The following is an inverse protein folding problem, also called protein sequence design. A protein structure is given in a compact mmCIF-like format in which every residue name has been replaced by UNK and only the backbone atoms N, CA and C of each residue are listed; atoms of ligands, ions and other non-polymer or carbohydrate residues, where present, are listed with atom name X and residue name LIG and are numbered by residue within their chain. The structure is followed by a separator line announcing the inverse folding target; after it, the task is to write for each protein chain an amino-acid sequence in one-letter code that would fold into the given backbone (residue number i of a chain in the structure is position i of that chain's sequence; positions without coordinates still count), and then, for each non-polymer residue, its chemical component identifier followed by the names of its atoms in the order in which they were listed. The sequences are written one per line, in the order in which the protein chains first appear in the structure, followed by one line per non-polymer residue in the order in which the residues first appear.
data_IF_273684848682
#
_entry.id   IF_273684848682
#
_cell.length_a   1.000
_cell.length_b   1.000
_cell.length_c   1.000
_cell.angle_alpha   90.00
_cell.angle_beta   90.00
_cell.angle_gamma   90.00
#
_symmetry.space_group_name_H-M   'P 1'
#
loop_
_entity.id
_entity.type
_entity.pdbx_description
1 polymer ?
#
# COMPACT_ATOMS: atom_id res chain seq x y z
N UNK A 1 1.28 16.47 16.04
CA UNK A 1 1.74 15.30 16.48
C UNK A 1 2.29 15.42 17.69
N UNK A 2 2.32 16.54 18.28
CA UNK A 2 2.63 16.78 20.28
C UNK A 2 1.74 15.76 21.09
N UNK A 3 -0.12 16.02 20.37
CA UNK A 3 -0.81 15.30 21.51
C UNK A 3 -0.38 13.51 21.53
N UNK A 4 -0.12 13.12 20.73
CA UNK A 4 0.49 11.49 20.59
C UNK A 4 1.93 11.66 21.04
N UNK A 5 2.83 12.13 20.92
CA UNK A 5 3.82 12.04 21.53
C UNK A 5 3.93 12.23 23.06
N UNK A 6 2.80 13.27 23.38
CA UNK A 6 2.67 13.54 25.35
C UNK A 6 1.72 12.36 25.67
N UNK A 7 1.02 12.14 24.95
CA UNK A 7 0.17 10.52 25.49
C UNK A 7 0.59 9.22 25.60
N UNK A 8 2.09 9.24 24.98
CA UNK A 8 2.78 7.85 24.68
C UNK A 8 4.70 8.66 25.22
N UNK A 9 4.69 8.65 26.20
CA UNK A 9 5.81 8.85 27.13
C UNK A 9 6.92 7.85 26.85
N UNK A 10 7.93 7.75 26.34
CA UNK A 10 9.22 6.76 26.01
C UNK A 10 8.69 6.07 24.80
N UNK A 11 8.21 6.62 23.96
CA UNK A 11 7.84 6.51 22.72
C UNK A 11 8.27 7.36 21.51
N UNK A 12 9.14 7.28 20.20
CA UNK A 12 9.66 8.09 19.64
C UNK A 12 8.38 8.15 18.47
N UNK A 13 7.83 9.05 18.71
CA UNK A 13 6.83 9.67 17.57
C UNK A 13 7.09 10.24 16.43
N UNK A 14 7.61 9.63 15.21
CA UNK A 14 7.73 10.35 13.76
C UNK A 14 6.84 10.28 12.72
N UNK A 15 7.18 11.11 11.62
CA UNK A 15 6.31 11.18 10.39
C UNK A 15 7.05 10.16 9.66
N UNK A 16 6.66 10.02 8.62
CA UNK A 16 7.17 8.95 7.61
C UNK A 16 8.43 9.69 6.25
N UNK A 17 8.15 11.33 6.69
CA UNK A 17 9.53 11.91 5.93
C UNK A 17 11.04 11.57 6.83
N UNK A 18 10.44 11.39 8.33
CA UNK A 18 12.31 10.80 8.92
C UNK A 18 12.93 9.30 8.88
N UNK A 19 11.71 8.75 7.25
CA UNK A 19 12.08 7.94 6.40
C UNK A 19 12.17 8.10 4.96
N UNK A 20 12.14 9.20 4.49
CA UNK A 20 12.23 9.57 3.08
C UNK A 20 11.50 9.25 2.46
N UNK A 21 10.20 8.92 2.78
CA UNK A 21 8.60 8.50 2.41
C UNK A 21 7.74 9.89 2.35
N UNK A 22 7.17 10.52 1.75
CA UNK A 22 5.79 11.52 1.77
C UNK A 22 4.90 10.66 2.86
N UNK A 23 4.28 11.18 3.75
CA UNK A 23 3.39 10.29 4.22
C UNK A 23 1.97 10.35 4.02
N UNK A 24 1.70 11.35 2.96
CA UNK A 24 0.42 11.41 1.59
C UNK A 24 0.62 10.07 0.61
N UNK A 25 1.95 9.50 0.68
CA UNK A 25 2.04 8.52 0.02
C UNK A 25 2.01 7.32 -0.13
N UNK A 26 2.10 6.78 1.66
CA UNK A 26 2.19 5.61 2.26
C UNK A 26 1.31 4.55 2.06
N UNK A 27 0.18 4.60 1.59
CA UNK A 27 -1.52 4.66 1.33
C UNK A 27 -0.80 3.85 -0.31
N UNK A 28 -1.17 4.52 -1.05
CA UNK A 28 -0.38 4.51 -2.48
C UNK A 28 0.73 3.40 -2.37
N UNK A 29 2.53 3.59 -1.84
CA UNK A 29 3.37 2.48 -2.09
C UNK A 29 2.58 1.36 -1.18
N UNK A 30 1.88 1.33 0.07
CA UNK A 30 1.40 0.40 0.58
C UNK A 30 0.80 -0.43 -0.73
N UNK A 31 0.03 0.00 -1.27
CA UNK A 31 -1.15 -0.99 -2.32
C UNK A 31 -0.09 -1.31 -3.27
N UNK A 32 1.08 -0.52 -3.89
CA UNK A 32 1.79 -1.02 -5.24
C UNK A 32 2.70 -2.17 -4.58
N UNK A 33 2.94 -2.24 -3.04
CA UNK A 33 3.98 -3.29 -2.48
C UNK A 33 2.89 -4.82 -2.29
N UNK A 34 1.26 -4.31 -2.13
CA UNK A 34 0.22 -5.53 -1.54
C UNK A 34 0.12 -5.89 -3.67
N UNK A 35 0.12 -5.10 -4.36
CA UNK A 35 0.12 -5.75 -5.94
C UNK A 35 0.98 -6.50 -6.39
N UNK A 36 2.63 -6.12 -6.01
CA UNK A 36 3.75 -6.71 -6.58
C UNK A 36 3.79 -8.41 -5.92
N UNK A 37 3.74 -8.22 -4.54
CA UNK A 37 2.85 -9.67 -3.87
C UNK A 37 2.05 -10.47 -4.41
N UNK A 38 0.52 -10.13 -5.04
CA UNK A 38 -0.56 -10.60 -5.58
C UNK A 38 0.32 -11.65 -7.11
N UNK A 39 1.11 -10.43 -7.85
CA UNK A 39 1.60 -10.60 -9.18
C UNK A 39 2.62 -11.98 -8.88
N UNK A 40 3.03 -11.72 -7.99
CA UNK A 40 4.18 -13.25 -7.38
C UNK A 40 3.65 -13.93 -6.94
N UNK A 41 2.59 -14.26 -6.33
CA UNK A 41 1.78 -15.32 -6.15
C UNK A 41 1.76 -15.04 -4.21
N UNK A 42 2.44 -14.40 -4.03
CA UNK A 42 2.58 -14.58 -2.69
C UNK A 42 1.87 -14.04 -1.62
N UNK A 43 1.56 -14.68 -0.42
CA UNK A 43 0.33 -13.60 0.35
C UNK A 43 0.74 -12.19 0.88
N UNK A 44 -0.15 -11.34 1.21
CA UNK A 44 -0.21 -9.85 0.81
C UNK A 44 -1.18 -9.81 2.62
N UNK A 45 -1.89 -10.51 2.67
CA UNK A 45 -2.62 -10.19 3.69
C UNK A 45 -1.63 -11.09 4.86
N UNK A 46 -2.48 -10.47 6.13
CA UNK A 46 -1.98 -10.68 7.74
C UNK A 46 -2.60 -11.07 8.66
N UNK A 47 -3.33 -12.58 9.01
CA UNK A 47 -4.32 -13.16 9.79
C UNK A 47 -4.47 -12.02 10.90
N UNK A 48 -3.70 -11.62 11.61
CA UNK A 48 -3.06 -11.17 13.04
C UNK A 48 -3.94 -9.73 12.93
N UNK A 49 -3.84 -9.30 11.74
CA UNK A 49 -4.28 -7.74 11.15
C UNK A 49 -5.94 -7.84 10.82
N UNK A 50 -6.39 -9.37 10.17
CA UNK A 50 -7.52 -8.92 9.72
C UNK A 50 -8.68 -9.82 9.93
N UNK A 51 -8.16 -11.22 11.30
CA UNK A 51 -9.03 -11.72 11.75
C UNK A 51 -9.13 -13.19 10.73
N UNK A 52 -8.66 -13.15 9.56
CA UNK A 52 -8.75 -14.17 8.46
C UNK A 52 -8.46 -15.22 9.74
N UNK A 53 -8.45 -16.84 8.55
CA UNK A 53 -8.17 -17.93 9.38
C UNK A 53 -7.07 -18.24 8.98
N UNK A 54 -6.30 -17.68 7.69
CA UNK A 54 -4.95 -18.12 6.94
C UNK A 54 -4.49 -16.68 6.47
N UNK A 55 -3.06 -16.79 5.90
CA UNK A 55 -2.73 -15.87 4.88
C UNK A 55 -3.43 -16.16 3.43
N UNK A 56 -3.87 -15.19 2.70
CA UNK A 56 -4.18 -15.49 1.40
C UNK A 56 -3.13 -14.02 0.24
N UNK A 57 -3.62 -14.50 -0.75
CA UNK A 57 -3.06 -13.42 -1.95
C UNK A 57 -4.41 -12.93 -2.26
N UNK A 58 -4.60 -11.61 -1.93
CA UNK A 58 -5.43 -10.70 -2.26
C UNK A 58 -5.33 -9.84 -3.64
N UNK A 59 -6.59 -9.17 -3.81
CA UNK A 59 -6.56 -8.60 -5.17
C UNK A 59 -6.95 -9.27 -6.48
N UNK A 60 -7.44 -8.82 -7.32
CA UNK A 60 -7.97 -8.96 -8.73
C UNK A 60 -6.69 -8.56 -9.69
N UNK A 61 -6.37 -9.25 -10.82
CA UNK A 61 -5.08 -8.82 -11.62
C UNK A 61 -6.31 -8.63 -12.89
N UNK A 62 -6.45 -7.36 -13.14
CA UNK A 62 -7.02 -6.89 -14.54
C UNK A 62 -6.27 -6.30 -15.51
N UNK A 63 -5.71 -7.78 -16.59
CA UNK A 63 -5.17 -7.57 -17.76
C UNK A 63 -5.25 -6.14 -18.45
N UNK A 64 -4.53 -5.37 -18.04
CA UNK A 64 -4.75 -3.99 -19.34
C UNK A 64 -4.54 -4.66 -21.02
N UNK A 65 -5.37 -4.00 -21.53
CA UNK A 65 -5.33 -4.40 -22.97
C UNK A 65 -3.66 -4.41 -23.39
N UNK A 66 -3.02 -5.36 -23.81
CA UNK A 66 -2.20 -5.61 -24.82
C UNK A 66 -2.80 -4.76 -26.29
N UNK A 67 -2.76 -3.29 -26.36
CA UNK A 67 -2.65 -3.30 -28.19
C UNK A 67 -3.47 -2.31 -28.42
N UNK A 68 -4.04 -1.39 -27.73
CA UNK A 68 -4.92 0.12 -28.26
C UNK A 68 -4.04 1.09 -27.86
N UNK A 69 -3.74 1.70 -29.66
CA UNK A 69 -3.23 3.11 -29.45
C UNK A 69 -3.66 4.17 -28.93
N UNK A 70 -2.76 4.91 -28.57
CA UNK A 70 -3.60 6.61 -27.69
C UNK A 70 -4.21 6.97 -28.16
N UNK A 71 -5.85 7.41 -27.21
CA UNK A 71 -6.84 7.97 -27.62
C UNK A 71 -6.36 9.12 -28.27
N UNK A 72 -6.94 9.36 -30.12
CA UNK A 72 -6.69 10.52 -31.04
C UNK A 72 -7.89 11.82 -30.31
N UNK A 73 -7.10 12.79 -30.14
CA UNK A 73 -7.30 14.06 -29.56
C UNK A 73 -8.54 14.74 -30.88
N UNK A 74 -9.84 14.69 -30.90
CA UNK A 74 -10.29 15.45 -31.58
C UNK A 74 -9.90 16.73 -31.63
N UNK A 75 -10.08 17.72 -32.01
CA UNK A 75 -10.01 19.61 -32.59
C UNK A 75 -11.25 19.83 -32.08
#
# INVERSE_FOLDING_TARGET
MTGLADALPGTRVVTFEAHDLPSDAVEAVTFAALARQAVLGYPNSIPSATGARHAVVMGKIIPGFRGIPPARGSD
#
